data_IF_122467949019
#
_entry.id   IF_122467949019
#
_cell.length_a   1.000
_cell.length_b   1.000
_cell.length_c   1.000
_cell.angle_alpha   90.00
_cell.angle_beta   90.00
_cell.angle_gamma   90.00
#
_symmetry.space_group_name_H-M   'P 1'
#
loop_
_entity.id
_entity.type
_entity.pdbx_description
1 polymer ?
#
# COMPACT_ATOMS: atom_id res chain seq x y z
N UNK A 1 -12.27 -13.55 -5.52
CA UNK A 1 -12.63 -14.01 -4.54
C UNK A 1 -13.91 -13.60 -3.56
N UNK A 2 -14.14 -14.47 -2.94
CA UNK A 2 -15.46 -14.00 -2.15
C UNK A 2 -15.04 -13.17 -0.99
N UNK A 3 -16.22 -12.45 -0.38
CA UNK A 3 -15.69 -11.73 0.66
C UNK A 3 -16.40 -12.22 1.50
N UNK A 4 -15.98 -12.72 2.84
CA UNK A 4 -16.78 -13.34 4.03
C UNK A 4 -17.46 -12.52 4.85
N UNK A 5 -18.35 -13.18 5.34
CA UNK A 5 -19.96 -12.16 6.27
C UNK A 5 -19.29 -11.38 7.03
N UNK A 6 -19.22 -10.11 6.40
CA UNK A 6 -19.31 -8.82 7.96
C UNK A 6 -17.16 -8.53 7.93
N UNK A 7 -16.68 -8.83 6.50
CA UNK A 7 -14.95 -8.87 6.01
C UNK A 7 -15.55 -7.54 4.98
N UNK A 8 -14.36 -7.03 4.83
CA UNK A 8 -14.28 -5.83 3.48
C UNK A 8 -12.80 -5.55 3.08
N UNK A 9 -13.23 -5.65 1.87
CA UNK A 9 -12.08 -4.66 1.19
C UNK A 9 -11.50 -3.42 1.49
N UNK A 10 -10.28 -2.78 2.25
CA UNK A 10 -9.63 -1.89 2.21
C UNK A 10 -8.88 -1.00 1.13
N UNK A 11 -9.34 0.16 0.45
CA UNK A 11 -8.46 0.50 -0.25
C UNK A 11 -8.21 2.11 -0.25
N UNK A 12 -6.86 2.41 -0.29
CA UNK A 12 -6.18 3.44 -0.01
C UNK A 12 -4.40 3.71 -0.67
N UNK A 13 -4.85 5.05 -1.01
CA UNK A 13 -3.30 5.65 -1.56
C UNK A 13 -2.97 6.73 -1.29
N UNK A 14 -2.07 7.44 -1.83
CA UNK A 14 -1.62 8.96 -1.44
C UNK A 14 -1.61 9.02 -0.19
N UNK A 15 -0.98 8.69 0.33
CA UNK A 15 -0.45 9.15 1.54
C UNK A 15 1.13 9.70 1.83
N UNK A 16 1.91 9.85 0.77
CA UNK A 16 2.79 10.85 0.62
C UNK A 16 3.57 10.95 1.57
N UNK A 17 3.82 9.87 2.58
CA UNK A 17 4.76 9.92 4.06
C UNK A 17 6.02 10.35 3.14
N UNK A 18 6.50 11.39 4.08
CA UNK A 18 7.82 12.03 3.55
C UNK A 18 7.48 13.28 3.55
N UNK A 19 6.09 13.91 3.02
CA UNK A 19 6.13 15.47 2.82
C UNK A 19 5.14 16.22 3.62
N UNK A 20 5.01 16.95 3.80
CA UNK A 20 6.16 18.31 3.77
C UNK A 20 7.37 18.77 4.21
N UNK A 21 6.99 18.15 5.58
CA UNK A 21 7.79 17.89 6.49
C UNK A 21 8.12 16.90 7.56
N UNK A 22 9.41 15.94 8.42
CA UNK A 22 9.20 15.36 9.47
C UNK A 22 8.24 15.23 10.62
N UNK A 23 7.77 16.28 11.16
CA UNK A 23 6.60 16.45 11.48
C UNK A 23 5.08 16.44 11.31
N UNK A 24 4.61 16.76 9.92
CA UNK A 24 3.40 16.60 9.47
C UNK A 24 3.80 15.24 8.93
N UNK A 25 4.91 14.63 8.16
CA UNK A 25 4.53 13.35 8.02
C UNK A 25 4.44 12.43 8.97
N UNK A 26 4.82 12.23 10.38
CA UNK A 26 5.18 11.56 11.70
C UNK A 26 3.66 11.40 11.66
N UNK A 27 3.14 12.67 11.56
CA UNK A 27 1.73 13.02 12.19
C UNK A 27 0.70 12.06 11.55
N UNK A 28 0.68 12.22 10.05
CA UNK A 28 0.40 11.23 8.86
C UNK A 28 0.24 10.05 9.32
N UNK A 29 1.85 9.42 9.62
CA UNK A 29 1.66 8.04 9.92
C UNK A 29 1.23 7.31 11.27
N UNK A 30 1.45 7.73 11.57
CA UNK A 30 0.43 7.51 13.20
C UNK A 30 -1.02 8.03 12.82
N UNK A 31 -1.71 8.83 12.00
CA UNK A 31 -2.94 8.51 11.81
C UNK A 31 -3.37 7.35 11.12
N UNK A 32 -2.62 6.84 9.87
CA UNK A 32 -2.58 5.80 8.84
C UNK A 32 -2.69 4.54 9.68
N UNK A 33 -1.05 4.27 10.56
CA UNK A 33 -1.46 3.09 11.57
C UNK A 33 -2.23 3.25 12.51
N UNK A 34 -3.31 4.11 13.26
CA UNK A 34 -4.09 4.25 14.35
C UNK A 34 -5.37 3.38 13.12
N UNK A 35 -5.78 4.19 12.30
CA UNK A 35 -7.23 3.88 10.90
C UNK A 35 -6.58 2.25 10.85
N UNK A 36 -5.22 1.90 10.55
CA UNK A 36 -5.28 0.35 10.02
C UNK A 36 -5.46 -0.77 11.04
N UNK A 37 -5.09 -0.34 12.25
CA UNK A 37 -5.67 -0.86 13.47
C UNK A 37 -7.35 -0.90 13.08
N UNK A 38 -7.68 0.35 13.22
CA UNK A 38 -9.75 0.43 13.53
C UNK A 38 -10.34 -0.56 12.54
N UNK A 39 -9.95 -0.53 11.01
CA UNK A 39 -10.10 -1.91 10.06
C UNK A 39 -9.73 -3.01 10.12
N UNK A 40 -8.60 -3.30 11.06
CA UNK A 40 -8.04 -4.92 10.78
C UNK A 40 -9.26 -5.59 11.26
N UNK A 41 -9.87 -6.13 12.61
CA UNK A 41 -11.00 -6.75 12.67
C UNK A 41 -12.10 -7.01 11.91
N UNK A 42 -11.79 -5.70 10.43
CA UNK A 42 -13.00 -6.09 9.81
C UNK A 42 -12.43 -5.91 8.44
N UNK A 43 -11.13 -6.57 8.24
CA UNK A 43 -10.08 -6.35 6.97
C UNK A 43 -10.37 -7.78 6.36
N UNK A 44 -10.89 -8.18 5.30
CA UNK A 44 -10.67 -9.64 4.65
C UNK A 44 -9.45 -9.27 3.70
N UNK A 45 -8.56 -7.69 3.13
CA UNK A 45 -7.66 -7.93 2.44
C UNK A 45 -7.75 -6.09 2.14
N UNK A 46 -6.87 -5.76 2.32
CA UNK A 46 -6.05 -3.82 2.33
C UNK A 46 -5.32 -3.75 0.84
N UNK A 47 -5.52 -2.92 0.25
CA UNK A 47 -5.07 -2.38 -0.95
C UNK A 47 -4.58 -0.92 -0.71
N UNK A 48 -3.12 -1.23 -1.05
CA UNK A 48 -2.43 -0.04 -1.06
C UNK A 48 -1.78 0.87 -2.84
N UNK A 49 -2.37 1.41 -2.99
CA UNK A 49 -3.13 1.09 -4.55
C UNK A 49 -1.99 2.88 -4.96
N UNK A 50 -0.87 2.54 -4.73
CA UNK A 50 0.16 3.59 -5.38
C UNK A 50 0.78 4.76 -4.14
N UNK A 51 1.77 6.00 -4.31
CA UNK A 51 2.17 6.90 -3.63
C UNK A 51 2.05 7.04 -2.19
N UNK A 52 2.04 5.83 -1.54
CA UNK A 52 2.08 5.80 0.20
C UNK A 52 3.62 6.70 0.65
N UNK A 53 4.36 6.19 0.13
CA UNK A 53 5.86 7.49 0.10
C UNK A 53 5.48 8.24 -0.70
N UNK A 54 6.98 9.62 -0.15
CA UNK A 54 6.56 10.79 -1.12
C UNK A 54 8.24 10.29 -1.87
N UNK A 55 8.90 9.70 -1.32
CA UNK A 55 9.85 8.82 -2.41
C UNK A 55 10.46 7.66 -1.28
N UNK A 56 10.38 6.81 -2.34
CA UNK A 56 11.10 5.24 -1.88
C UNK A 56 11.94 4.96 -3.15
N UNK A 57 12.99 4.99 -2.71
CA UNK A 57 14.21 4.09 -3.64
C UNK A 57 14.65 2.69 -2.67
N UNK A 58 14.86 1.71 -3.20
CA UNK A 58 15.40 0.44 -2.83
C UNK A 58 16.98 0.48 -3.30
N UNK A 59 17.59 -0.04 -2.23
CA UNK A 59 19.34 -0.24 -2.58
C UNK A 59 19.07 -1.27 -2.31
N UNK A 60 20.24 -2.26 -3.19
CA UNK A 60 20.77 -4.06 -2.72
C UNK A 60 20.60 -4.39 -1.61
N UNK A 61 21.53 -3.00 -0.59
CA UNK A 61 21.92 -3.53 0.48
C UNK A 61 21.39 -2.38 2.27
N UNK A 62 20.44 -1.51 1.28
CA UNK A 62 19.63 -0.60 2.12
C UNK A 62 18.46 -0.27 1.44
N UNK A 63 17.94 -0.10 2.68
CA UNK A 63 16.43 0.48 3.02
C UNK A 63 16.47 1.24 3.06
N UNK A 64 15.61 2.62 2.63
CA UNK A 64 15.32 3.91 3.31
C UNK A 64 15.10 4.03 4.88
N UNK A 65 15.25 5.21 5.18
CA UNK A 65 15.65 5.48 6.21
C UNK A 65 14.08 6.27 6.71
N UNK A 66 12.86 6.16 7.75
CA UNK A 66 11.73 6.36 8.13
C UNK A 66 10.95 5.42 7.88
N UNK A 67 9.33 5.80 8.53
CA UNK A 67 7.88 4.90 8.30
C UNK A 67 7.99 3.79 8.89
N UNK A 68 8.63 3.91 10.04
CA UNK A 68 9.10 2.21 10.80
C UNK A 68 8.00 2.06 11.55
N UNK A 69 6.62 2.90 11.31
CA UNK A 69 5.60 2.19 12.45
C UNK A 69 4.69 1.93 11.34
N UNK A 70 4.31 2.59 10.12
CA UNK A 70 4.06 2.04 8.87
C UNK A 70 4.34 1.00 8.54
N UNK A 71 5.56 0.56 8.38
CA UNK A 71 5.99 -0.77 8.03
C UNK A 71 5.95 -1.70 9.13
N UNK A 72 6.38 -1.37 10.28
CA UNK A 72 5.51 -2.37 11.54
C UNK A 72 4.29 -2.76 11.48
N UNK A 73 3.23 -2.13 10.82
CA UNK A 73 2.42 -2.07 11.09
C UNK A 73 1.46 -2.84 10.43
N UNK A 74 2.54 -2.79 8.78
CA UNK A 74 2.43 -4.08 7.75
C UNK A 74 2.32 -5.37 8.01
N UNK A 75 3.81 -5.21 8.66
CA UNK A 75 4.48 -6.57 9.32
C UNK A 75 3.26 -7.16 10.20
N UNK A 76 2.86 -6.59 11.30
CA UNK A 76 2.19 -7.07 12.02
C UNK A 76 0.15 -7.42 11.49
N UNK A 77 -0.55 -6.84 10.53
CA UNK A 77 -1.28 -6.66 9.84
C UNK A 77 -0.95 -8.35 8.88
N UNK A 78 0.40 -8.73 8.60
CA UNK A 78 0.22 -9.97 7.29
C UNK A 78 0.46 -10.64 8.68
N UNK A 79 1.31 -10.59 9.48
CA UNK A 79 1.50 -12.19 10.41
C UNK A 79 -0.44 -12.47 11.23
N UNK A 80 -1.04 -11.23 11.50
CA UNK A 80 -2.45 -11.93 11.71
C UNK A 80 -3.09 -12.61 10.28
N UNK A 81 -2.53 -12.77 9.56
CA UNK A 81 -2.91 -12.66 8.14
C UNK A 81 -3.82 -12.22 7.30
N UNK A 82 -3.66 -10.89 7.49
CA UNK A 82 -4.34 -9.78 6.69
C UNK A 82 -4.14 -9.97 5.57
N UNK A 83 -4.31 -10.63 3.99
CA UNK A 83 -3.75 -9.62 2.70
C UNK A 83 -4.04 -8.33 2.69
N UNK A 84 -2.34 -8.24 2.07
CA UNK A 84 -1.84 -6.65 1.59
C UNK A 84 -1.39 -6.58 0.39
N UNK A 85 -2.20 -5.94 -0.62
CA UNK A 85 -1.38 -5.81 -2.37
C UNK A 85 -1.03 -4.46 -1.93
N UNK A 86 0.06 -4.38 -2.63
CA UNK A 86 0.47 -3.05 -2.92
C UNK A 86 0.82 -2.49 -4.60
N UNK A 87 0.39 -1.79 -4.94
CA UNK A 87 0.74 -1.46 -6.06
C UNK A 87 1.31 0.13 -6.23
N UNK A 88 2.89 0.14 -7.08
CA UNK A 88 3.44 1.81 -7.13
C UNK A 88 2.90 2.65 -7.51
N UNK A 89 3.06 3.74 -7.50
CA UNK A 89 2.80 4.97 -7.99
C UNK A 89 4.25 5.91 -8.46
N UNK A 90 3.70 6.95 -8.83
CA UNK A 90 4.76 7.55 -9.79
C UNK A 90 6.07 7.89 -8.51
N UNK A 91 5.20 8.33 -6.98
CA UNK A 91 6.86 8.44 -6.20
C UNK A 91 7.37 7.26 -5.54
N UNK A 92 6.16 6.17 -6.20
CA UNK A 92 7.23 4.29 -5.19
C UNK A 92 7.51 3.76 -6.23
N UNK A 93 7.88 4.31 -7.31
CA UNK A 93 8.67 3.86 -8.71
C UNK A 93 9.77 2.63 -8.51
N UNK A 94 10.49 3.08 -7.39
CA UNK A 94 11.80 1.99 -7.13
C UNK A 94 11.61 1.50 -5.68
N UNK A 95 10.39 0.84 -5.42
CA UNK A 95 10.06 -0.24 -4.79
C UNK A 95 10.43 -2.15 -5.47
N UNK A 96 11.37 -2.70 -5.64
CA UNK A 96 11.64 -4.06 -6.03
C UNK A 96 10.82 -4.88 -4.88
N UNK A 97 11.53 -5.36 -4.05
CA UNK A 97 11.13 -6.81 -4.00
C UNK A 97 11.40 -6.75 -2.36
N UNK A 98 11.80 -5.61 -1.55
CA UNK A 98 12.04 -6.08 -0.03
C UNK A 98 10.68 -5.90 0.67
N UNK A 99 9.71 -5.07 0.15
CA UNK A 99 8.15 -5.38 1.02
C UNK A 99 7.55 -7.26 0.61
N UNK A 100 7.93 -7.42 -0.82
CA UNK A 100 7.67 -8.76 -0.76
C UNK A 100 8.08 -9.82 -0.24
N UNK A 101 9.54 -9.88 -0.05
CA UNK A 101 10.56 -10.73 0.55
C UNK A 101 10.38 -10.53 1.67
N UNK A 102 10.40 -9.47 2.58
CA UNK A 102 10.11 -9.18 4.23
C UNK A 102 9.19 -9.34 4.54
N UNK A 103 7.82 -8.79 4.21
CA UNK A 103 7.04 -8.61 4.48
C UNK A 103 5.24 -9.44 3.76
N UNK A 104 5.97 -9.98 2.73
CA UNK A 104 4.84 -11.12 1.98
C UNK A 104 3.54 -10.29 1.74
N UNK A 105 4.18 -9.17 0.99
CA UNK A 105 3.44 -8.09 0.55
C UNK A 105 3.69 -7.91 -1.01
N UNK A 106 2.71 -8.54 -1.99
CA UNK A 106 2.80 -8.57 -3.51
C UNK A 106 3.08 -7.07 -4.05
N UNK A 107 4.01 -6.76 -4.48
CA UNK A 107 3.95 -5.37 -5.49
C UNK A 107 3.53 -5.24 -6.49
N UNK A 108 2.78 -5.18 -7.16
CA UNK A 108 2.34 -4.58 -8.95
C UNK A 108 2.70 -3.15 -9.25
N UNK A 109 3.34 -3.17 -10.50
CA UNK A 109 3.61 -2.29 -11.04
C UNK A 109 2.16 -1.56 -12.10
N UNK A 110 1.58 -2.86 -12.61
CA UNK A 110 0.47 -2.32 -13.80
C UNK A 110 -0.70 -2.52 -12.89
N UNK A 111 -1.59 -2.16 -13.64
CA UNK A 111 -3.06 -1.86 -12.81
C UNK A 111 -3.52 -3.89 -13.28
N UNK A 112 -3.91 -4.91 -12.53
CA UNK A 112 -4.41 -5.88 -12.61
C UNK A 112 -5.90 -6.08 -12.45
N UNK A 113 -6.53 -7.18 -12.61
CA UNK A 113 -7.81 -7.65 -12.95
C UNK A 113 -7.88 -8.21 -11.74
N UNK A 114 -8.87 -8.02 -10.97
CA UNK A 114 -9.41 -9.19 -9.74
C UNK A 114 -11.44 -9.16 -10.23
N UNK A 115 -11.75 -10.74 -9.66
CA UNK A 115 -12.37 -10.95 -9.32
C UNK A 115 -12.54 -11.00 -8.10
N UNK A 116 -13.76 -9.91 -7.58
CA UNK A 116 -14.25 -10.03 -6.17
C UNK A 116 -15.92 -10.38 -6.30
N UNK A 117 -16.39 -11.12 -5.40
CA UNK A 117 -17.74 -11.68 -5.84
C UNK A 117 -17.85 -12.28 -7.05
N UNK A 118 -18.91 -11.26 -7.58
CA UNK A 118 -19.20 -11.74 -9.29
C UNK A 118 -19.15 -10.21 -9.49
N UNK A 119 -17.93 -9.40 -9.37
CA UNK A 119 -17.80 -8.08 -9.63
C UNK A 119 -16.50 -8.46 -10.11
N UNK A 120 -16.01 -7.69 -11.68
CA UNK A 120 -14.89 -7.29 -12.05
C UNK A 120 -14.38 -6.02 -11.94
N UNK A 121 -13.27 -6.03 -10.99
CA UNK A 121 -12.44 -4.73 -10.96
C UNK A 121 -11.12 -4.65 -11.52
N UNK A 122 -10.62 -3.67 -12.06
CA UNK A 122 -9.47 -3.07 -12.37
C UNK A 122 -9.38 -2.48 -11.55
N UNK A 123 -7.88 -2.76 -10.70
CA UNK A 123 -6.96 -1.65 -9.94
C UNK A 123 -5.74 -1.47 -10.03
N UNK A 124 -5.24 -0.42 -10.36
CA UNK A 124 -3.84 -0.06 -10.19
C UNK A 124 -3.63 1.55 -9.22
N UNK A 125 -2.94 2.40 -9.45
CA UNK A 125 -2.48 3.69 -9.18
C UNK A 125 -3.57 4.57 -10.05
N UNK A 126 -3.22 4.72 -11.22
CA UNK A 126 -4.09 5.21 -12.20
C UNK A 126 -3.18 6.76 -13.19
N UNK A 127 -1.72 7.03 -12.88
CA UNK A 127 -1.13 7.32 -13.25
C UNK A 127 -0.91 7.19 -14.61
N UNK A 128 -0.47 7.86 -15.55
CA UNK A 128 -0.09 7.29 -16.96
C UNK A 128 -1.16 6.98 -18.68
N UNK A 129 -2.03 6.89 -17.33
CA UNK A 129 -3.37 6.21 -18.07
C UNK A 129 -4.24 7.42 -19.06
N UNK A 130 -3.92 8.65 -18.31
CA UNK A 130 -5.18 9.60 -18.73
C UNK A 130 -4.89 10.24 -19.98
N UNK A 131 -5.16 10.38 -21.17
CA UNK A 131 -5.01 11.41 -21.98
C UNK A 131 -4.49 12.59 -22.30
N UNK A 132 -2.81 12.00 -22.95
CA UNK A 132 -2.09 13.00 -22.50
C UNK A 132 -1.12 13.20 -21.53
N UNK A 133 -1.25 11.96 -20.37
CA UNK A 133 -0.47 11.34 -19.11
C UNK A 133 0.56 10.30 -19.60
N UNK A 134 1.97 11.22 -19.76
CA UNK A 134 3.02 10.34 -19.97
C UNK A 134 4.25 10.33 -19.14
N UNK A 135 3.74 9.28 -17.97
CA UNK A 135 4.62 8.99 -16.93
C UNK A 135 6.29 8.02 -17.71
#
# INVERSE_FOLDING_TARGET
>A
MTISKGKKIFFASDFHLGSPDEASSLAREKKIVRWLDTIAPQAQMIVLAGDIFDFWFEYKQAVPKGFIRFQGKLAELREKNIPIIFFTGNHDMWMFDYFTNELNIPVYRKPQQFLINQTKMLIGHGDGLGPGDKT
#
